data_IF_555056286369
#
_entry.id   IF_555056286369
#
_cell.length_a   1.000
_cell.length_b   1.000
_cell.length_c   1.000
_cell.angle_alpha   90.00
_cell.angle_beta   90.00
_cell.angle_gamma   90.00
#
_symmetry.space_group_name_H-M   'P 1'
#
loop_
_entity.id
_entity.type
_entity.pdbx_description
1 polymer ?
#
# COMPACT_ATOMS: atom_id res chain seq x y z
N UNK A 1 13.35 6.05 -24.05
CA UNK A 1 13.62 4.98 -22.87
C UNK A 1 12.86 3.72 -23.35
N UNK A 2 13.42 2.55 -23.50
CA UNK A 2 13.51 1.57 -24.12
C UNK A 2 12.29 0.48 -23.43
N UNK A 3 12.07 -0.28 -23.29
CA UNK A 3 11.27 -1.28 -22.85
C UNK A 3 12.46 -2.03 -20.76
N UNK A 4 13.76 -2.09 -21.47
CA UNK A 4 14.05 -2.83 -20.73
C UNK A 4 15.11 -1.40 -19.82
N UNK A 5 15.11 -0.54 -20.07
CA UNK A 5 15.36 0.83 -19.25
C UNK A 5 14.11 1.26 -18.32
N UNK A 6 13.08 0.95 -18.69
CA UNK A 6 11.79 1.34 -17.92
C UNK A 6 11.67 0.48 -16.80
N UNK A 7 11.83 -1.31 -16.92
CA UNK A 7 11.87 -2.36 -16.24
C UNK A 7 12.96 -1.74 -15.17
N UNK A 8 14.25 -1.56 -15.48
CA UNK A 8 14.93 -1.42 -14.30
C UNK A 8 14.85 0.15 -13.43
N UNK A 9 14.31 0.74 -14.45
CA UNK A 9 13.72 2.35 -13.58
C UNK A 9 12.31 2.10 -12.73
N UNK A 10 11.45 1.48 -13.38
CA UNK A 10 10.11 1.31 -12.22
C UNK A 10 10.04 0.15 -11.49
N UNK A 11 10.34 -1.21 -12.06
CA UNK A 11 9.99 -2.18 -11.55
C UNK A 11 10.61 -2.60 -9.69
N UNK A 12 11.86 -1.80 -9.60
CA UNK A 12 12.27 -1.91 -8.27
C UNK A 12 11.31 -1.38 -6.86
N UNK A 13 10.32 -0.12 -7.67
CA UNK A 13 9.27 0.07 -6.74
C UNK A 13 7.86 -0.41 -6.69
N UNK A 14 7.98 -1.77 -7.29
CA UNK A 14 6.43 -2.80 -7.15
C UNK A 14 5.93 -3.01 -6.11
N UNK A 15 6.68 -3.61 -5.00
CA UNK A 15 5.90 -4.03 -3.98
C UNK A 15 5.79 -2.48 -3.17
N UNK A 16 6.37 -1.55 -3.16
CA UNK A 16 5.39 -0.72 -2.45
C UNK A 16 4.73 0.32 -2.96
N UNK A 17 4.07 0.36 -4.26
CA UNK A 17 3.13 0.54 -4.92
C UNK A 17 1.89 -0.29 -4.60
N UNK A 18 2.21 -1.45 -4.69
CA UNK A 18 0.92 -2.25 -4.02
C UNK A 18 0.43 -2.07 -2.93
N UNK A 19 1.70 -2.29 -1.68
CA UNK A 19 1.12 -1.94 -0.51
C UNK A 19 0.62 -0.55 -0.74
N UNK A 20 0.68 -0.06 -0.68
CA UNK A 20 -0.02 1.76 -0.73
C UNK A 20 -1.42 1.75 -1.13
N UNK A 21 -1.16 1.02 -2.59
CA UNK A 21 -2.83 0.55 -3.16
C UNK A 21 -3.41 -0.18 -2.20
N UNK A 22 -3.08 -0.95 -1.77
CA UNK A 22 -3.91 -2.09 -1.10
C UNK A 22 -4.47 -1.52 -0.08
N UNK A 23 -3.49 -0.55 0.51
CA UNK A 23 -3.92 -0.10 2.10
C UNK A 23 -5.44 0.71 1.92
N UNK A 24 -5.51 1.61 0.60
CA UNK A 24 -6.15 2.42 0.21
C UNK A 24 -7.42 2.40 -0.38
N UNK A 25 -7.36 0.51 -0.89
CA UNK A 25 -8.07 -0.07 -1.68
C UNK A 25 -9.23 -1.28 -0.84
N UNK A 26 -7.96 -1.87 0.34
CA UNK A 26 -8.79 -3.18 0.90
C UNK A 26 -8.76 -4.31 0.11
N UNK A 27 -7.86 -4.38 -1.06
CA UNK A 27 -8.52 -5.31 -1.89
C UNK A 27 -7.45 -5.82 -2.66
N UNK A 28 -6.95 -6.87 -2.91
CA UNK A 28 -5.56 -7.30 -3.76
C UNK A 28 -5.70 -7.29 -5.55
N UNK A 29 -6.77 -7.46 -5.54
CA UNK A 29 -6.99 -7.56 -7.22
C UNK A 29 -6.81 -5.99 -8.27
N UNK A 30 -7.80 -5.13 -6.85
CA UNK A 30 -7.68 -3.78 -7.06
C UNK A 30 -6.57 -3.20 -6.84
N UNK A 31 -5.72 -3.13 -5.88
CA UNK A 31 -4.50 -2.65 -5.60
C UNK A 31 -3.10 -3.00 -6.89
N UNK A 32 -3.39 -4.66 -7.68
CA UNK A 32 -2.70 -5.08 -8.68
C UNK A 32 -3.15 -4.00 -10.18
N UNK A 33 -4.55 -3.89 -10.44
CA UNK A 33 -5.11 -3.18 -11.22
C UNK A 33 -4.48 -1.79 -11.35
N UNK A 34 -4.53 -0.82 -9.95
CA UNK A 34 -4.40 0.42 -10.16
C UNK A 34 -2.49 0.83 -9.96
N UNK A 35 -1.80 -0.61 -10.00
CA UNK A 35 -0.27 -0.36 -9.98
C UNK A 35 0.00 -0.79 -11.63
N UNK A 36 -0.90 -1.83 -12.28
CA UNK A 36 -0.56 -1.80 -13.59
C UNK A 36 -1.20 -0.42 -14.17
N UNK A 37 -2.16 0.18 -14.05
CA UNK A 37 -2.44 1.29 -14.49
C UNK A 37 -1.66 2.27 -14.11
N UNK A 38 -0.56 2.72 -13.29
CA UNK A 38 0.39 3.51 -12.87
C UNK A 38 1.59 3.37 -13.92
N UNK A 39 1.66 1.90 -14.27
CA UNK A 39 3.25 1.69 -15.01
C UNK A 39 2.12 2.14 -17.11
N UNK A 40 0.78 1.60 -17.13
CA UNK A 40 0.81 1.80 -18.11
C UNK A 40 0.74 3.41 -18.58
N UNK A 41 0.83 4.11 -17.61
CA UNK A 41 0.47 5.92 -17.82
C UNK A 41 1.51 6.41 -17.54
N UNK A 42 2.75 5.51 -17.05
CA UNK A 42 4.11 5.59 -16.65
C UNK A 42 4.86 5.49 -18.25
N UNK A 43 4.15 4.06 -18.78
CA UNK A 43 4.86 4.06 -20.14
C UNK A 43 4.70 4.68 -21.40
N UNK A 44 3.41 5.24 -21.17
CA UNK A 44 2.68 5.86 -22.28
C UNK A 44 3.32 7.51 -22.06
N UNK A 45 3.87 8.11 -21.26
CA UNK A 45 5.03 9.18 -21.05
C UNK A 45 6.03 9.31 -20.83
N UNK A 46 6.62 8.17 -20.75
CA UNK A 46 8.07 7.35 -20.68
C UNK A 46 9.09 9.09 -20.92
N UNK A 47 8.89 9.05 -22.39
CA UNK A 47 9.64 10.25 -23.19
C UNK A 47 9.12 11.48 -22.44
N UNK A 48 7.95 12.36 -21.92
CA UNK A 48 8.06 13.01 -21.05
C UNK A 48 8.58 12.96 -20.09
N UNK A 49 9.29 12.42 -19.29
CA UNK A 49 9.56 12.27 -17.91
C UNK A 49 10.73 12.62 -18.14
N UNK A 50 10.89 13.36 -16.86
CA UNK A 50 12.81 14.32 -16.84
C UNK A 50 13.78 13.25 -16.41
N UNK A 51 14.82 13.25 -17.16
CA UNK A 51 15.61 12.03 -16.64
C UNK A 51 15.99 12.02 -15.43
N UNK A 52 15.97 13.72 -15.00
CA UNK A 52 16.37 13.64 -13.40
C UNK A 52 15.14 13.64 -12.17
N UNK A 53 13.88 13.31 -12.43
CA UNK A 53 13.43 13.13 -11.21
C UNK A 53 13.73 12.79 -9.87
N UNK A 54 14.12 13.86 -9.20
CA UNK A 54 15.13 14.15 -8.18
C UNK A 54 14.45 12.84 -7.03
N UNK A 55 13.52 12.63 -7.05
CA UNK A 55 12.38 11.01 -5.95
C UNK A 55 11.41 10.83 -6.94
N UNK A 56 11.98 9.74 -8.24
CA UNK A 56 11.60 8.89 -8.88
C UNK A 56 10.42 8.11 -8.13
N UNK A 57 10.89 7.82 -7.00
CA UNK A 57 9.86 6.86 -6.17
C UNK A 57 8.95 7.31 -5.53
N UNK A 58 8.45 8.50 -5.03
CA UNK A 58 7.44 9.74 -4.41
C UNK A 58 6.99 10.07 -5.57
N UNK A 59 6.96 9.95 -6.83
CA UNK A 59 6.45 10.57 -7.84
C UNK A 59 5.53 9.10 -8.44
N UNK A 60 6.03 8.43 -7.96
CA UNK A 60 5.32 6.94 -8.70
C UNK A 60 4.35 6.27 -7.29
N UNK A 61 4.78 6.52 -5.87
CA UNK A 61 3.69 6.92 -5.04
C UNK A 61 2.60 7.87 -4.75
N UNK A 62 2.78 8.75 -5.38
CA UNK A 62 1.45 10.04 -5.26
C UNK A 62 1.08 9.72 -6.71
N UNK A 63 1.63 8.84 -8.24
CA UNK A 63 0.79 8.69 -8.87
C UNK A 63 -0.57 7.62 -8.30
N UNK A 64 0.24 6.50 -8.48
CA UNK A 64 -0.53 5.52 -7.29
C UNK A 64 -1.83 6.25 -6.67
N UNK A 65 -1.56 6.78 -5.88
CA UNK A 65 -2.69 7.86 -4.63
C UNK A 65 -3.81 8.30 -4.98
N UNK A 66 -3.16 8.74 -6.38
CA UNK A 66 -4.10 9.98 -6.91
C UNK A 66 -4.95 8.59 -8.05
N UNK A 67 -4.81 7.60 -8.77
CA UNK A 67 -5.51 6.79 -8.94
C UNK A 67 -6.18 5.54 -7.83
N UNK A 68 -5.97 5.46 -7.07
CA UNK A 68 -6.16 4.97 -5.83
C UNK A 68 -7.94 5.75 -5.38
N UNK A 69 -7.27 7.07 -5.31
CA UNK A 69 -8.53 8.05 -4.98
C UNK A 69 -9.33 8.31 -5.91
N UNK A 70 -9.27 8.13 -7.35
CA UNK A 70 -10.11 8.39 -8.22
C UNK A 70 -11.17 7.32 -8.61
N UNK A 71 -10.68 5.86 -8.18
CA UNK A 71 -11.31 4.82 -8.20
C UNK A 71 -11.74 4.83 -6.88
N UNK A 72 -12.01 5.54 -5.97
CA UNK A 72 -12.44 5.38 -4.17
C UNK A 72 -13.56 6.60 -4.48
N UNK A 73 -13.50 7.11 -5.66
CA UNK A 73 -14.79 8.53 -5.61
C UNK A 73 -15.68 7.39 -6.71
N UNK A 74 -15.52 6.63 -8.04
CA UNK A 74 -16.07 6.34 -8.78
C UNK A 74 -17.42 4.83 -8.28
N UNK A 75 -16.38 4.39 -7.18
CA UNK A 75 -17.48 3.65 -6.26
C UNK A 75 -18.00 3.94 -5.27
N UNK A 76 -18.30 4.91 -4.60
CA UNK A 76 -19.37 5.92 -4.23
C UNK A 76 -20.18 5.97 -5.09
N UNK A 77 -21.81 5.29 -4.73
CA UNK A 77 -21.91 4.68 -3.53
C UNK A 77 -23.17 2.95 -3.70
N UNK A 78 -22.45 2.69 -4.45
CA UNK A 78 -22.84 1.55 -4.82
C UNK A 78 -22.99 -0.03 -4.04
N UNK A 79 -21.76 0.29 -3.50
CA UNK A 79 -20.36 -1.11 -3.17
C UNK A 79 -20.84 -1.45 -1.54
N UNK A 80 -22.07 -0.32 -1.12
CA UNK A 80 -21.81 -0.74 0.65
C UNK A 80 -22.15 -2.05 1.34
N UNK A 81 -23.26 -2.51 0.34
CA UNK A 81 -23.74 -3.82 0.61
C UNK A 81 -23.01 -5.27 0.45
N UNK A 82 -21.58 -5.30 0.04
CA UNK A 82 -20.74 -6.43 -0.03
C UNK A 82 -20.22 -6.97 0.98
N UNK A 83 -20.53 -7.93 1.43
CA UNK A 83 -19.60 -8.33 2.47
C UNK A 83 -18.24 -8.44 2.61
N UNK A 84 -17.63 -7.95 3.74
CA UNK A 84 -16.00 -8.16 3.13
C UNK A 84 -15.46 -9.24 2.85
N UNK A 85 -16.30 -10.47 3.02
CA UNK A 85 -15.61 -12.23 2.84
C UNK A 85 -15.95 -12.47 1.62
N UNK A 86 -16.75 -11.85 0.78
CA UNK A 86 -16.93 -12.43 -0.70
C UNK A 86 -15.91 -12.17 -1.55
N UNK A 87 -15.01 -11.26 -0.99
CA UNK A 87 -13.85 -10.06 -1.83
C UNK A 87 -12.82 -11.26 -1.55
N UNK A 88 -12.58 -11.65 -0.60
CA UNK A 88 -11.80 -12.63 -0.01
C UNK A 88 -11.32 -14.18 -0.76
N UNK A 89 -12.81 -14.51 -1.55
CA UNK A 89 -12.86 -16.07 -2.07
C UNK A 89 -12.47 -15.85 -3.39
N UNK A 90 -12.14 -15.06 -3.92
CA UNK A 90 -12.01 -14.65 -5.52
C UNK A 90 -10.38 -15.12 -5.66
N UNK A 91 -9.49 -14.98 -5.31
CA UNK A 91 -8.33 -15.02 -4.92
C UNK A 91 -7.73 -16.83 -5.24
N UNK A 92 -7.96 -17.86 -5.37
CA UNK A 92 -7.83 -18.88 -5.00
C UNK A 92 -7.06 -19.62 -5.95
N UNK A 93 -6.51 -19.19 -7.22
CA UNK A 93 -5.82 -19.40 -7.85
C UNK A 93 -4.17 -18.72 -8.30
N UNK A 94 -3.31 -19.40 -7.27
CA UNK A 94 -1.87 -19.07 -7.97
C UNK A 94 -1.22 -20.03 -6.81
N UNK A 95 -0.20 -20.51 -7.18
CA UNK A 95 1.28 -21.17 -6.64
C UNK A 95 1.41 -20.66 -5.01
N UNK A 96 1.03 -21.66 -4.43
CA UNK A 96 1.34 -22.35 -2.86
C UNK A 96 2.23 -21.13 -2.08
N UNK A 97 3.72 -21.14 -2.94
CA UNK A 97 4.73 -20.55 -1.87
C UNK A 97 4.59 -19.10 -2.24
N UNK A 98 4.68 -18.36 -3.45
CA UNK A 98 4.26 -16.92 -3.47
C UNK A 98 2.80 -16.72 -2.55
N UNK A 99 2.08 -17.48 -2.53
CA UNK A 99 0.70 -17.14 -2.09
C UNK A 99 1.14 -16.66 -0.75
N UNK A 100 0.90 -18.19 0.58
CA UNK A 100 1.61 -17.80 1.69
C UNK A 100 2.20 -16.55 2.30
N UNK A 101 3.62 -16.18 1.63
CA UNK A 101 4.20 -14.98 1.80
C UNK A 101 3.51 -13.54 1.74
N UNK A 102 2.57 -13.85 0.10
CA UNK A 102 1.69 -12.83 -0.18
C UNK A 102 0.75 -12.91 1.03
N UNK A 103 -0.04 -13.98 1.10
CA UNK A 103 -0.78 -13.61 2.25
C UNK A 103 -0.32 -13.05 3.80
N UNK A 104 0.57 -13.43 4.04
CA UNK A 104 0.77 -12.96 5.38
C UNK A 104 0.97 -11.52 5.35
N UNK A 105 1.88 -10.83 4.18
CA UNK A 105 1.93 -9.79 3.77
C UNK A 105 0.12 -8.49 3.94
N UNK A 106 -0.67 -9.58 2.98
CA UNK A 106 -1.91 -9.07 3.30
C UNK A 106 -2.43 -9.14 4.49
N UNK A 107 -2.64 -9.80 5.36
CA UNK A 107 -2.85 -9.86 6.51
C UNK A 107 -2.39 -8.77 7.67
N UNK A 108 -1.41 -8.30 7.68
CA UNK A 108 -0.54 -7.17 8.01
C UNK A 108 -1.07 -6.20 7.42
N UNK A 109 -1.32 -6.10 6.42
CA UNK A 109 -1.69 -4.60 5.84
C UNK A 109 -2.97 -4.51 6.00
N UNK A 110 -4.02 -5.38 5.83
CA UNK A 110 -5.30 -5.04 6.75
C UNK A 110 -5.45 -4.91 8.25
N UNK A 111 -5.11 -5.84 8.86
CA UNK A 111 -4.64 -4.58 10.01
C UNK A 111 -4.15 -3.46 10.27
N UNK A 112 -3.27 -3.02 9.45
CA UNK A 112 -3.11 -1.77 9.57
C UNK A 112 -4.20 -0.89 9.36
N UNK A 113 -4.75 -1.23 8.16
CA UNK A 113 -5.81 -0.60 7.55
C UNK A 113 -6.91 -0.60 8.85
N UNK A 114 -7.08 -1.26 9.70
CA UNK A 114 -7.73 -1.30 10.55
C UNK A 114 -7.32 -0.65 11.62
N UNK A 115 -6.37 -0.21 11.82
CA UNK A 115 -5.72 0.82 12.74
C UNK A 115 -7.18 2.32 13.38
N UNK A 116 -6.64 2.74 14.18
CA UNK A 116 -7.46 4.39 14.30
C UNK A 116 -6.32 4.85 13.04
N UNK A 117 -7.23 5.99 13.00
CA UNK A 117 -6.84 6.98 11.60
C UNK A 117 -5.58 7.60 11.71
N UNK A 118 -5.33 8.12 12.81
CA UNK A 118 -4.04 8.99 13.26
C UNK A 118 -2.67 7.88 13.04
N UNK A 119 -2.87 6.78 13.49
CA UNK A 119 -2.11 5.89 13.94
C UNK A 119 -1.65 5.04 12.48
N UNK A 120 -2.60 4.58 11.59
CA UNK A 120 -2.96 4.34 10.43
C UNK A 120 -2.02 5.17 9.74
N UNK A 121 -2.38 6.65 9.13
CA UNK A 121 -1.75 7.20 8.69
C UNK A 121 -0.15 7.37 8.82
N UNK A 122 0.28 7.97 10.00
CA UNK A 122 1.43 7.64 10.71
C UNK A 122 2.28 6.62 10.18
N UNK A 123 1.66 4.97 10.56
CA UNK A 123 2.18 3.81 10.33
C UNK A 123 2.36 3.48 8.67
N UNK A 124 1.83 3.98 7.86
CA UNK A 124 1.33 4.26 6.27
C UNK A 124 2.88 5.01 5.76
N UNK A 125 3.01 5.73 6.39
CA UNK A 125 4.06 7.19 5.98
C UNK A 125 5.23 6.53 6.46
N UNK A 126 5.73 6.25 7.56
CA UNK A 126 6.97 6.16 8.07
C UNK A 126 7.42 4.26 7.78
N UNK A 127 5.98 3.10 8.01
CA UNK A 127 6.39 2.25 7.68
C UNK A 127 6.36 1.54 6.00
N UNK A 128 5.55 1.95 5.28
CA UNK A 128 4.83 1.62 3.82
C UNK A 128 5.67 2.44 3.15
N UNK A 129 5.86 4.16 3.30
CA UNK A 129 6.32 4.82 2.21
C UNK A 129 8.02 5.04 2.25
N UNK A 130 8.54 5.02 3.77
CA UNK A 130 9.31 5.28 4.06
C UNK A 130 10.11 6.55 4.35
N UNK A 131 9.15 7.58 4.67
CA UNK A 131 9.16 8.79 4.88
C UNK A 131 9.88 8.88 6.27
N UNK A 132 11.42 10.04 6.04
CA UNK A 132 11.65 10.82 7.07
C UNK A 132 10.59 11.45 8.19
N UNK A 133 11.43 11.69 9.19
CA UNK A 133 10.43 11.95 10.78
C UNK A 133 10.27 13.42 10.22
N UNK A 134 11.37 13.98 9.79
CA UNK A 134 11.09 15.26 9.41
C UNK A 134 9.82 15.81 8.38
N UNK A 135 9.52 14.82 7.01
CA UNK A 135 8.50 15.15 6.06
C UNK A 135 7.21 14.85 7.06
N UNK A 136 7.15 13.68 8.03
CA UNK A 136 6.02 13.11 8.61
C UNK A 136 5.41 14.71 9.80
N UNK A 137 6.21 15.20 10.36
CA UNK A 137 5.69 16.65 11.17
C UNK A 137 5.41 17.33 10.43
N UNK A 138 6.03 17.69 9.18
CA UNK A 138 5.32 18.25 8.41
C UNK A 138 4.36 17.91 7.60
N UNK A 139 3.54 16.98 7.58
CA UNK A 139 2.54 16.46 6.93
C UNK A 139 1.75 16.30 8.04
N UNK A 140 1.47 15.95 9.24
CA UNK A 140 0.89 15.92 10.11
C UNK A 140 0.66 16.71 11.29
N UNK A 141 1.75 17.84 11.55
CA UNK A 141 1.97 18.93 12.22
C UNK A 141 2.42 18.47 13.95
N UNK A 142 2.37 16.80 14.29
CA UNK A 142 2.85 16.11 15.32
C UNK A 142 4.36 16.40 15.28
N UNK A 143 4.85 16.07 16.71
CA UNK A 143 6.28 16.07 17.02
C UNK A 143 6.77 15.07 16.80
N UNK A 144 7.98 14.89 16.70
CA UNK A 144 8.56 13.66 16.53
C UNK A 144 8.68 12.82 17.83
N UNK A 145 8.58 13.17 18.80
CA UNK A 145 7.96 11.87 19.86
C UNK A 145 6.69 11.85 19.89
N UNK A 146 5.58 12.55 19.78
CA UNK A 146 4.16 11.90 19.63
C UNK A 146 4.65 11.06 18.45
N UNK A 147 5.12 11.19 16.89
CA UNK A 147 4.70 10.50 15.72
C UNK A 147 5.67 8.86 16.17
N UNK A 148 6.63 8.81 17.04
CA UNK A 148 7.28 7.03 18.01
C UNK A 148 6.25 6.81 18.69
N UNK A 149 5.74 7.69 19.69
CA UNK A 149 4.51 7.03 20.82
C UNK A 149 3.51 6.00 19.98
N UNK A 150 3.24 7.23 18.60
CA UNK A 150 1.87 6.93 17.98
C UNK A 150 2.78 5.40 17.30
N UNK A 151 3.70 5.14 16.56
CA UNK A 151 4.23 3.81 16.23
C UNK A 151 4.83 3.19 16.56
N UNK A 152 4.83 3.09 17.95
CA UNK A 152 5.57 2.30 18.84
C UNK A 152 3.68 1.13 19.65
N UNK A 153 2.75 2.46 19.73
CA UNK A 153 1.55 1.51 20.35
C UNK A 153 0.75 0.99 18.78
N UNK A 154 1.22 1.48 17.43
CA UNK A 154 0.24 1.00 16.24
C UNK A 154 1.66 -0.37 15.98
N UNK A 155 2.46 -0.54 16.01
CA UNK A 155 3.38 -1.77 15.89
C UNK A 155 3.19 -2.67 16.65
N UNK A 156 3.30 -2.80 18.21
CA UNK A 156 2.41 -3.53 19.10
C UNK A 156 0.99 -4.02 18.83
N UNK A 157 -0.19 -3.30 18.67
CA UNK A 157 -1.05 -3.86 18.29
C UNK A 157 -1.06 -4.38 17.00
N UNK A 158 -0.47 -4.09 16.26
CA UNK A 158 -0.46 -5.32 15.07
C UNK A 158 0.49 -6.75 15.38
N UNK A 159 1.67 -6.17 15.83
CA UNK A 159 2.02 -7.87 16.60
C UNK A 159 1.23 -8.42 17.09
N UNK A 160 0.25 -8.11 18.12
CA UNK A 160 -0.71 -8.47 18.86
C UNK A 160 -1.43 -9.38 18.25
N UNK A 161 -2.04 -8.75 17.47
CA UNK A 161 -3.07 -9.17 16.51
C UNK A 161 -2.88 -10.10 15.74
N UNK A 162 -1.54 -9.98 14.83
CA UNK A 162 -0.92 -11.40 14.26
C UNK A 162 -0.26 -12.23 14.37
N UNK A 163 -0.05 -12.21 15.74
CA UNK A 163 0.30 -13.68 16.64
C UNK A 163 -0.74 -14.07 17.01
N UNK A 164 -1.64 -13.43 17.07
CA UNK A 164 -3.15 -14.03 17.63
C UNK A 164 -4.04 -14.95 16.69
N UNK A 165 -3.85 -14.40 14.91
CA UNK A 165 -4.21 -15.14 13.89
C UNK A 165 -3.40 -16.05 13.49
N UNK A 166 -2.17 -16.13 14.06
CA UNK A 166 -1.35 -17.36 13.32
C UNK A 166 -1.14 -18.16 14.44
N UNK A 167 -1.47 -18.14 15.96
CA UNK A 167 -1.69 -19.14 16.45
C UNK A 167 -3.10 -19.84 16.55
N UNK A 168 -3.95 -18.73 15.99
CA UNK A 168 -5.68 -19.23 15.72
C UNK A 168 -5.83 -20.56 14.39
N UNK A 169 -4.59 -20.11 13.53
CA UNK A 169 -4.43 -20.99 12.73
C UNK A 169 -3.49 -22.12 12.55
N UNK A 170 -2.71 -22.45 13.86
CA UNK A 170 -2.71 -23.13 14.10
C UNK A 170 -2.46 -24.59 14.95
N UNK A 171 -4.48 -24.10 15.46
CA UNK A 171 -4.98 -25.10 16.15
C UNK A 171 -5.55 -25.63 15.00
#
# INVERSE_FOLDING_TARGET
>A
MDANDFKQRFLPYHRKLYRVAFLQLGNAQDAEDMVQEAYLKLWQRRNELPPDIANLEAYCVTLVKHLCCDKMRLRQPEEDERPPEELALAESTNLAYEVELKDEANHVMKLIGQLPEQQKQIMQMRDVEELPYEEIEKATGLTSVNIRVLLSRARKKIREQFLEIMNYERL
#
